data_IF_047710682260
#
_entry.id   IF_047710682260
#
_cell.length_a   1.000
_cell.length_b   1.000
_cell.length_c   1.000
_cell.angle_alpha   90.00
_cell.angle_beta   90.00
_cell.angle_gamma   90.00
#
_symmetry.space_group_name_H-M   'P 1'
#
loop_
_entity.id
_entity.type
_entity.pdbx_description
1 polymer ?
#
# COMPACT_ATOMS: atom_id res chain seq x y z
N UNK A 1 13.09 -24.26 -23.13
CA UNK A 1 13.29 -22.87 -22.62
C UNK A 1 13.22 -22.89 -21.66
N UNK A 2 14.48 -21.38 -21.10
CA UNK A 2 14.63 -20.98 -20.19
C UNK A 2 13.70 -20.31 -19.47
N UNK A 3 13.04 -20.77 -18.26
CA UNK A 3 12.19 -20.14 -17.52
C UNK A 3 13.41 -18.64 -16.66
N UNK A 4 12.92 -17.66 -17.38
CA UNK A 4 13.44 -16.29 -16.93
C UNK A 4 13.21 -15.88 -15.29
N UNK A 5 13.40 -14.58 -15.12
CA UNK A 5 13.31 -14.15 -13.64
C UNK A 5 11.79 -13.56 -13.66
N UNK A 6 11.82 -12.67 -14.90
CA UNK A 6 10.30 -12.29 -15.47
C UNK A 6 9.57 -13.12 -15.44
N UNK A 7 9.24 -14.07 -15.81
CA UNK A 7 8.19 -15.43 -16.09
C UNK A 7 8.14 -16.03 -15.08
N UNK A 8 9.01 -15.95 -13.31
CA UNK A 8 9.09 -16.73 -12.23
C UNK A 8 7.88 -15.32 -11.60
N UNK A 9 8.46 -14.31 -12.01
CA UNK A 9 7.93 -13.03 -10.67
C UNK A 9 6.30 -13.36 -11.58
N UNK A 10 5.96 -13.22 -12.74
CA UNK A 10 4.74 -13.22 -13.38
C UNK A 10 3.60 -14.31 -12.89
N UNK A 11 4.38 -15.67 -12.66
CA UNK A 11 3.54 -16.90 -12.03
C UNK A 11 3.41 -16.45 -10.72
N UNK A 12 4.34 -15.86 -9.52
CA UNK A 12 4.31 -15.69 -8.10
C UNK A 12 2.82 -14.63 -7.96
N UNK A 13 2.75 -13.17 -8.68
CA UNK A 13 2.34 -12.53 -9.26
C UNK A 13 0.73 -12.84 -9.30
N UNK A 14 0.49 -13.70 -10.22
CA UNK A 14 -0.59 -14.58 -10.48
C UNK A 14 -1.29 -15.69 -9.29
N UNK A 15 -0.29 -16.24 -8.54
CA UNK A 15 -0.48 -17.14 -7.47
C UNK A 15 -0.92 -16.31 -6.09
N UNK A 16 -0.22 -14.71 -6.24
CA UNK A 16 -0.88 -14.02 -4.77
C UNK A 16 -2.36 -13.29 -5.10
N UNK A 17 -2.49 -13.17 -6.56
CA UNK A 17 -3.60 -12.49 -6.87
C UNK A 17 -4.47 -13.61 -6.49
N UNK A 18 -4.75 -14.42 -6.81
CA UNK A 18 -5.49 -15.76 -5.94
C UNK A 18 -5.82 -15.60 -4.92
N UNK A 19 -5.02 -15.54 -3.72
CA UNK A 19 -5.04 -15.44 -2.48
C UNK A 19 -5.82 -13.90 -1.76
N UNK A 20 -5.98 -13.12 -3.17
CA UNK A 20 -6.39 -11.86 -2.85
C UNK A 20 -5.35 -11.12 -2.29
N UNK A 21 -4.04 -11.05 -2.45
CA UNK A 21 -3.02 -10.57 -2.70
C UNK A 21 -2.88 -9.25 -3.99
N UNK A 22 -3.56 -8.58 -4.37
CA UNK A 22 -3.00 -7.36 -5.37
C UNK A 22 -1.94 -7.06 -5.79
N UNK A 23 -1.36 -7.17 -6.95
CA UNK A 23 -0.37 -6.37 -7.37
C UNK A 23 -0.15 -5.24 -8.10
N UNK A 24 0.46 -4.07 -7.30
CA UNK A 24 0.04 -2.97 -7.78
C UNK A 24 2.19 -2.53 -8.13
N UNK A 25 2.03 -1.70 -9.02
CA UNK A 25 3.18 -1.40 -10.02
C UNK A 25 3.58 0.20 -9.16
N UNK A 26 5.04 0.03 -9.00
CA UNK A 26 5.78 0.81 -7.79
C UNK A 26 6.17 1.75 -8.65
N UNK A 27 5.96 2.27 -10.21
CA UNK A 27 4.85 3.57 -10.72
C UNK A 27 3.80 3.94 -10.93
N UNK A 28 3.19 3.11 -10.24
CA UNK A 28 1.89 3.29 -10.27
C UNK A 28 1.82 4.47 -8.29
N UNK A 29 2.24 3.99 -7.81
CA UNK A 29 2.22 4.67 -6.60
C UNK A 29 2.78 5.96 -7.27
N UNK A 30 1.75 7.31 -6.23
CA UNK A 30 1.90 8.31 -6.24
C UNK A 30 2.95 9.01 -4.96
N UNK A 31 4.04 9.16 -4.51
CA UNK A 31 4.65 9.42 -3.43
C UNK A 31 5.73 10.19 -3.80
N UNK A 32 6.50 11.06 -2.84
CA UNK A 32 7.38 12.19 -3.38
C UNK A 32 8.57 11.29 -3.01
N UNK A 33 9.61 11.65 -3.83
CA UNK A 33 10.89 10.82 -3.84
C UNK A 33 11.64 10.68 -2.25
N UNK A 34 11.33 11.73 -1.27
CA UNK A 34 11.63 12.11 -0.61
C UNK A 34 10.86 11.38 0.71
N UNK A 35 9.65 10.82 0.31
CA UNK A 35 9.04 10.34 0.90
C UNK A 35 8.39 8.99 1.39
N UNK A 36 9.11 8.29 2.23
CA UNK A 36 8.70 7.08 2.95
C UNK A 36 7.46 6.25 2.74
N UNK A 37 6.76 7.22 3.23
CA UNK A 37 5.49 6.73 3.61
C UNK A 37 4.64 7.04 2.26
N UNK A 38 3.51 5.94 2.10
CA UNK A 38 2.34 6.23 1.18
C UNK A 38 0.88 6.22 1.98
N UNK A 39 1.01 7.67 1.60
CA UNK A 39 0.08 8.56 2.55
C UNK A 39 -1.12 8.26 2.46
N UNK A 40 -1.64 7.57 1.30
CA UNK A 40 -3.53 7.60 0.32
C UNK A 40 -3.79 5.82 1.59
N UNK A 41 -2.17 4.83 0.82
CA UNK A 41 -2.80 3.62 1.30
C UNK A 41 -2.97 3.67 2.73
N UNK A 42 -1.72 4.88 3.87
CA UNK A 42 -1.80 4.54 4.83
C UNK A 42 -3.28 4.71 5.81
N UNK A 43 -4.34 6.35 5.07
CA UNK A 43 -5.09 6.64 4.99
C UNK A 43 -6.29 5.87 5.16
N UNK A 44 -5.99 5.01 4.10
CA UNK A 44 -6.70 3.84 3.90
C UNK A 44 -7.18 2.63 4.44
N UNK A 45 -6.14 2.30 5.08
CA UNK A 45 -6.01 1.10 5.99
C UNK A 45 -6.08 1.76 7.42
N UNK A 46 -6.15 2.99 7.27
CA UNK A 46 -6.69 3.81 8.92
C UNK A 46 -8.07 3.67 9.01
N UNK A 47 -8.60 4.39 8.19
CA UNK A 47 -10.11 4.32 7.85
C UNK A 47 -11.00 2.99 8.01
N UNK A 48 -10.13 1.99 7.51
CA UNK A 48 -11.29 0.82 6.64
C UNK A 48 -11.03 0.26 8.54
N UNK A 49 -9.77 -0.20 9.23
CA UNK A 49 -9.35 -1.01 10.16
C UNK A 49 -10.24 0.12 11.64
N UNK A 50 -10.52 1.03 11.42
CA UNK A 50 -10.61 1.79 12.87
C UNK A 50 -11.82 2.30 12.51
N UNK A 51 -12.95 1.85 11.46
CA UNK A 51 -14.14 2.02 11.55
C UNK A 51 -15.10 2.09 12.41
N UNK A 52 -15.12 0.88 13.17
CA UNK A 52 -15.70 0.67 14.43
C UNK A 52 -15.30 1.52 15.48
N UNK A 53 -14.23 2.35 15.44
CA UNK A 53 -14.05 2.82 16.69
C UNK A 53 -14.46 4.70 16.06
N UNK A 54 -15.36 4.78 15.17
CA UNK A 54 -15.20 5.94 14.68
C UNK A 54 -14.36 7.04 14.59
N UNK A 55 -12.87 6.50 13.71
CA UNK A 55 -11.91 7.10 13.67
C UNK A 55 -12.48 8.15 12.45
N UNK A 56 -12.00 9.33 12.38
CA UNK A 56 -12.46 10.62 11.73
C UNK A 56 -11.43 10.85 10.30
N UNK A 57 -11.61 11.26 9.42
CA UNK A 57 -10.44 11.75 8.45
C UNK A 57 -9.71 12.22 8.69
N UNK A 58 -9.79 13.10 9.67
CA UNK A 58 -9.01 14.25 11.03
C UNK A 58 -8.11 14.11 11.30
N UNK A 59 -8.75 13.08 12.06
CA UNK A 59 -7.55 12.28 13.46
C UNK A 59 -6.77 11.21 12.71
N UNK A 60 -6.90 10.51 10.99
CA UNK A 60 -6.35 9.54 10.55
C UNK A 60 -4.87 10.42 9.78
N UNK A 61 -5.73 11.74 9.20
CA UNK A 61 -4.38 12.83 8.39
C UNK A 61 -3.84 13.12 9.66
N UNK A 62 -3.83 13.24 11.12
CA UNK A 62 -3.43 14.16 12.30
C UNK A 62 -2.18 12.82 12.46
N UNK A 63 -2.42 11.38 12.52
CA UNK A 63 -1.87 10.14 12.64
C UNK A 63 -0.67 10.39 11.33
N UNK A 64 -1.10 10.72 10.14
CA UNK A 64 0.00 10.71 9.34
C UNK A 64 0.83 11.99 9.55
N UNK A 65 0.84 12.63 9.93
CA UNK A 65 1.28 14.14 9.73
C UNK A 65 1.96 13.88 11.10
N UNK A 66 2.15 13.18 11.93
CA UNK A 66 3.02 12.83 13.28
C UNK A 66 3.83 11.69 12.74
N UNK A 67 3.67 10.69 12.06
CA UNK A 67 4.39 9.61 11.29
C UNK A 67 5.50 10.65 10.85
N UNK A 68 4.95 11.50 9.64
CA UNK A 68 5.97 12.18 8.79
C UNK A 68 7.28 12.97 9.79
N UNK A 69 6.75 13.73 10.66
CA UNK A 69 7.84 14.47 11.40
C UNK A 69 8.66 13.73 12.70
N UNK A 70 8.70 12.22 12.37
CA UNK A 70 9.20 11.62 13.40
C UNK A 70 10.42 10.93 12.82
#
# INVERSE_FOLDING_TARGET
>A
MKFTEEKLEHAFIELLGKQNFPHHTGNEIVRAADEVLIEADLLHYLMSRYEHNNLTVTEAKSIVLQLKTL
#
